data_IF_412460218394
#
_entry.id   IF_412460218394
#
_cell.length_a   1.000
_cell.length_b   1.000
_cell.length_c   1.000
_cell.angle_alpha   90.00
_cell.angle_beta   90.00
_cell.angle_gamma   90.00
#
_symmetry.space_group_name_H-M   'P 1'
#
loop_
_entity.id
_entity.type
_entity.pdbx_description
1 polymer ?
#
# COMPACT_ATOMS: atom_id res chain seq x y z
N UNK A 1 13.01 44.42 -30.00
CA UNK A 1 11.21 44.16 -29.42
C UNK A 1 11.49 43.46 -27.95
N UNK A 2 10.98 44.68 -26.94
CA UNK A 2 10.97 44.70 -25.50
C UNK A 2 10.19 43.90 -24.87
N UNK A 3 10.56 42.77 -24.13
CA UNK A 3 9.37 41.75 -23.57
C UNK A 3 8.80 42.90 -22.69
N UNK A 4 7.50 43.64 -22.66
CA UNK A 4 6.82 44.22 -20.81
C UNK A 4 6.73 43.00 -19.98
N UNK A 5 7.37 44.10 -19.10
CA UNK A 5 7.82 42.97 -17.74
C UNK A 5 6.04 42.35 -17.19
N UNK A 6 6.03 41.46 -17.19
CA UNK A 6 4.72 40.45 -16.20
C UNK A 6 4.62 41.14 -14.92
N UNK A 7 3.74 42.34 -14.91
CA UNK A 7 2.82 42.67 -14.25
C UNK A 7 2.52 42.35 -12.87
N UNK A 8 3.12 42.59 -11.75
CA UNK A 8 2.70 41.66 -10.27
C UNK A 8 1.24 42.12 -10.17
N UNK A 9 0.64 43.18 -10.16
CA UNK A 9 -0.63 43.74 -10.25
C UNK A 9 -1.94 42.46 -10.50
N UNK A 10 -2.16 41.65 -9.46
CA UNK A 10 -3.65 41.00 -10.07
C UNK A 10 -2.66 39.29 -9.49
N UNK A 11 -2.16 39.01 -9.27
CA UNK A 11 -1.61 37.74 -8.63
C UNK A 11 -2.01 37.43 -7.08
N UNK A 12 -2.35 36.35 -7.04
CA UNK A 12 -2.47 36.08 -5.75
C UNK A 12 -1.95 34.23 -5.49
N UNK A 13 -1.69 34.16 -3.90
CA UNK A 13 -0.76 33.03 -3.92
C UNK A 13 -2.23 31.47 -3.81
N UNK A 14 -1.71 30.52 -4.55
CA UNK A 14 -3.05 29.38 -4.36
C UNK A 14 -3.17 28.89 -2.88
N UNK A 15 -2.39 29.00 -2.15
CA UNK A 15 -2.54 28.70 -0.75
C UNK A 15 -3.66 29.76 0.19
N UNK A 16 -4.51 29.96 0.35
CA UNK A 16 -5.77 29.96 1.19
C UNK A 16 -4.76 31.39 2.27
N UNK A 17 -5.35 32.49 2.48
CA UNK A 17 -4.75 33.50 3.26
C UNK A 17 -3.15 33.69 3.41
N UNK A 18 -2.28 33.43 2.62
CA UNK A 18 -0.94 33.40 2.05
C UNK A 18 -0.98 35.40 1.91
N UNK A 19 -0.65 36.05 2.59
CA UNK A 19 0.27 37.60 2.02
C UNK A 19 1.17 37.83 2.11
N UNK A 20 1.98 36.75 1.77
CA UNK A 20 3.42 36.75 1.36
C UNK A 20 3.45 37.11 0.16
N UNK A 21 4.77 37.93 -0.37
CA UNK A 21 4.53 38.44 -1.56
C UNK A 21 5.32 37.57 -2.94
N UNK A 22 4.41 37.15 -4.41
CA UNK A 22 5.10 36.50 -5.08
C UNK A 22 5.90 37.24 -5.80
N UNK A 23 6.89 36.12 -5.86
CA UNK A 23 8.06 36.51 -6.39
C UNK A 23 8.86 35.45 -7.48
N UNK A 24 7.84 34.44 -7.94
CA UNK A 24 7.72 33.49 -8.71
C UNK A 24 6.55 33.30 -9.44
N UNK A 25 6.29 32.66 -10.71
CA UNK A 25 5.21 32.75 -12.10
C UNK A 25 5.90 30.91 -12.32
N UNK A 26 4.61 30.03 -12.09
CA UNK A 26 4.79 28.55 -12.45
C UNK A 26 3.61 28.72 -13.66
N UNK A 27 4.38 28.43 -14.41
CA UNK A 27 3.66 28.37 -16.04
C UNK A 27 2.58 27.44 -16.59
N UNK A 28 2.23 26.34 -14.98
CA UNK A 28 1.06 25.76 -15.17
C UNK A 28 0.08 26.17 -14.20
N UNK A 29 0.09 26.99 -13.25
CA UNK A 29 -0.66 27.82 -12.23
C UNK A 29 -0.65 29.29 -11.77
N UNK A 30 -0.92 29.60 -10.78
CA UNK A 30 -0.89 30.84 -10.50
C UNK A 30 0.66 31.28 -9.55
N UNK A 31 0.54 32.44 -8.80
CA UNK A 31 2.03 32.51 -8.64
C UNK A 31 2.30 32.11 -7.16
N UNK A 32 3.77 31.70 -6.77
CA UNK A 32 4.09 31.40 -5.88
C UNK A 32 5.49 32.26 -5.33
N UNK A 33 5.80 31.74 -4.11
CA UNK A 33 7.23 32.25 -3.10
C UNK A 33 8.14 31.31 -3.51
N UNK A 34 9.70 31.56 -4.37
CA UNK A 34 10.98 31.17 -4.42
C UNK A 34 11.36 30.77 -3.36
N UNK A 35 11.57 31.24 -2.41
CA UNK A 35 12.35 30.87 -1.40
C UNK A 35 11.56 29.80 -0.17
N UNK A 36 10.37 29.88 -0.42
CA UNK A 36 9.55 28.52 0.20
C UNK A 36 9.82 27.22 -0.65
N UNK A 37 9.67 27.39 -2.18
CA UNK A 37 9.50 26.55 -3.14
C UNK A 37 11.41 26.13 -3.28
N UNK A 38 12.11 27.11 -2.92
CA UNK A 38 13.88 26.53 -3.28
C UNK A 38 13.87 25.46 -1.46
N UNK A 39 13.18 26.17 -0.19
CA UNK A 39 13.04 25.20 0.86
C UNK A 39 12.74 24.08 0.41
N UNK A 40 11.96 23.70 0.56
CA UNK A 40 10.78 22.19 0.13
C UNK A 40 11.15 21.16 -0.71
N UNK A 41 11.57 22.09 -2.08
CA UNK A 41 11.87 21.62 -3.30
C UNK A 41 13.26 21.94 -3.92
N UNK A 42 14.54 20.93 -2.94
CA UNK A 42 16.17 21.81 -3.23
C UNK A 42 16.37 20.99 -4.77
N UNK A 43 15.53 19.83 -5.14
CA UNK A 43 15.60 19.21 -6.52
C UNK A 43 14.80 20.54 -7.75
N UNK A 44 14.27 21.41 -7.31
CA UNK A 44 13.59 22.11 -8.11
C UNK A 44 14.60 23.15 -8.92
N UNK A 45 14.39 23.17 -10.22
CA UNK A 45 15.11 24.00 -11.32
C UNK A 45 14.64 25.49 -11.11
N UNK A 46 14.96 25.93 -10.73
CA UNK A 46 14.26 27.67 -10.69
C UNK A 46 15.09 28.28 -11.57
N UNK A 47 14.58 29.07 -13.08
CA UNK A 47 15.34 29.70 -13.80
C UNK A 47 15.30 31.16 -13.11
N UNK A 48 16.36 31.67 -12.54
CA UNK A 48 16.43 33.01 -12.19
C UNK A 48 16.36 33.93 -13.40
N UNK A 49 15.76 35.04 -13.01
CA UNK A 49 15.92 36.21 -14.02
C UNK A 49 17.24 36.65 -14.24
N UNK A 50 17.62 37.75 -15.51
CA UNK A 50 18.68 38.23 -15.33
C UNK A 50 18.38 39.54 -14.72
N UNK A 51 17.45 39.95 -14.95
CA UNK A 51 16.65 41.58 -14.21
C UNK A 51 16.12 41.26 -13.12
N UNK A 52 16.40 41.63 -11.95
CA UNK A 52 15.71 41.67 -10.09
C UNK A 52 14.01 42.45 -10.49
N UNK A 53 13.88 42.91 -11.73
CA UNK A 53 12.73 43.31 -11.53
C UNK A 53 11.49 42.29 -12.62
N UNK A 54 11.97 41.10 -13.08
CA UNK A 54 11.02 39.76 -14.19
C UNK A 54 10.76 39.03 -12.67
N UNK A 55 10.06 38.59 -12.49
CA UNK A 55 9.86 37.47 -11.96
C UNK A 55 10.37 35.77 -12.21
N UNK A 56 10.65 35.52 -11.40
CA UNK A 56 11.44 34.04 -11.86
C UNK A 56 10.11 33.44 -12.94
N UNK A 57 10.83 32.07 -13.19
CA UNK A 57 9.84 31.46 -13.78
C UNK A 57 10.11 29.78 -13.94
N UNK A 58 9.05 29.25 -13.16
CA UNK A 58 9.72 27.90 -13.05
C UNK A 58 8.63 27.01 -14.05
N UNK A 59 9.40 26.06 -14.82
CA UNK A 59 8.44 25.35 -15.68
C UNK A 59 8.34 23.84 -15.33
N UNK A 60 7.17 23.72 -14.70
CA UNK A 60 6.44 22.79 -13.98
C UNK A 60 6.03 21.66 -15.27
N UNK A 61 5.89 20.01 -15.37
CA UNK A 61 4.95 19.45 -16.27
C UNK A 61 4.04 18.80 -15.83
N UNK A 62 3.91 18.67 -14.54
CA UNK A 62 2.79 18.23 -14.00
C UNK A 62 1.32 18.85 -13.91
N UNK A 63 0.03 18.16 -13.59
CA UNK A 63 -1.05 18.98 -13.78
C UNK A 63 -0.89 19.89 -13.10
N UNK A 64 -2.24 20.70 -12.98
CA UNK A 64 -2.52 21.94 -12.32
C UNK A 64 -2.90 21.65 -11.02
N UNK A 65 -3.23 20.48 -10.84
CA UNK A 65 -3.87 20.07 -9.37
C UNK A 65 -2.73 19.20 -9.10
N UNK A 66 -1.42 18.68 -9.10
CA UNK A 66 -0.34 18.48 -8.44
C UNK A 66 0.92 19.50 -8.59
N UNK A 67 0.68 20.39 -9.39
CA UNK A 67 1.21 21.99 -8.84
C UNK A 67 0.85 22.27 -7.38
N UNK A 68 -0.69 22.38 -7.98
CA UNK A 68 -1.34 23.57 -6.63
C UNK A 68 -1.04 22.29 -4.79
N UNK A 69 -0.46 20.83 -5.16
CA UNK A 69 -0.33 20.21 -4.09
C UNK A 69 1.10 20.19 -3.59
N UNK A 70 2.09 20.43 -4.84
CA UNK A 70 3.68 20.87 -4.54
C UNK A 70 3.68 22.30 -3.88
N UNK A 71 2.88 23.17 -4.09
CA UNK A 71 2.58 24.73 -3.25
C UNK A 71 2.31 24.63 -2.28
N UNK A 72 0.61 23.79 -2.29
CA UNK A 72 0.47 23.89 -0.55
C UNK A 72 1.98 23.15 0.28
N UNK A 73 2.04 22.25 -0.19
CA UNK A 73 3.40 21.48 0.85
C UNK A 73 4.26 21.98 0.95
N UNK A 74 4.75 23.15 0.24
CA UNK A 74 6.56 24.20 0.10
C UNK A 74 5.57 25.03 1.11
N UNK A 75 4.30 25.40 1.49
CA UNK A 75 4.09 26.26 2.50
C UNK A 75 3.84 25.56 3.82
N UNK A 76 4.49 26.41 4.94
CA UNK A 76 4.26 25.66 6.09
C UNK A 76 2.99 26.17 6.60
N UNK A 77 2.00 25.76 6.25
CA UNK A 77 0.58 25.61 6.60
C UNK A 77 -0.61 24.19 6.84
N UNK A 78 -1.37 24.52 7.31
CA UNK A 78 -1.78 22.97 7.66
C UNK A 78 -2.28 22.36 6.18
N UNK A 79 -1.90 21.44 5.59
CA UNK A 79 -1.88 20.57 4.47
C UNK A 79 -3.22 20.05 4.35
N UNK A 80 -4.12 19.98 2.64
CA UNK A 80 -5.05 19.12 2.43
C UNK A 80 -4.94 17.74 3.30
N UNK A 81 -5.39 16.85 3.34
CA UNK A 81 -5.23 15.07 3.99
C UNK A 81 -5.27 14.41 2.60
N UNK A 82 -4.12 14.27 2.38
CA UNK A 82 -4.03 13.44 1.24
C UNK A 82 -5.03 11.81 0.96
N UNK A 83 -4.84 11.53 2.23
CA UNK A 83 -6.51 10.43 1.87
C UNK A 83 -7.82 10.48 1.52
N UNK A 84 -7.65 12.21 1.27
CA UNK A 84 -9.02 12.41 0.94
C UNK A 84 -9.39 12.32 -0.75
N UNK A 85 -8.29 12.57 -1.48
CA UNK A 85 -7.88 12.68 -2.69
C UNK A 85 -8.27 11.24 -3.60
N UNK A 86 -8.08 11.38 -4.73
CA UNK A 86 -7.95 9.90 -5.61
C UNK A 86 -6.61 9.25 -5.21
N UNK A 87 -6.45 8.20 -5.53
CA UNK A 87 -5.55 7.36 -5.20
C UNK A 87 -4.58 7.75 -6.45
N UNK A 88 -4.76 7.71 -7.62
CA UNK A 88 -4.50 8.56 -8.89
C UNK A 88 -3.65 9.39 -8.65
N UNK A 89 -4.37 10.73 -8.01
CA UNK A 89 -3.59 12.07 -7.44
C UNK A 89 -2.36 11.88 -6.27
N UNK A 90 -2.61 10.93 -5.44
CA UNK A 90 -1.55 10.36 -4.32
C UNK A 90 -0.26 9.99 -5.44
N UNK A 91 -0.44 8.96 -6.70
CA UNK A 91 0.58 8.22 -6.99
C UNK A 91 1.31 9.35 -7.97
N UNK A 92 0.36 10.39 -8.66
CA UNK A 92 1.42 11.47 -9.67
C UNK A 92 1.62 12.25 -8.71
N UNK A 93 1.28 12.75 -7.06
CA UNK A 93 1.83 13.78 -6.17
C UNK A 93 3.25 13.00 -5.97
N UNK A 94 2.86 11.64 -5.32
CA UNK A 94 4.51 11.30 -4.44
C UNK A 94 5.89 11.41 -5.70
N UNK A 95 5.15 11.13 -6.97
CA UNK A 95 6.08 10.74 -8.27
C UNK A 95 6.57 12.19 -8.28
N UNK A 96 5.91 13.83 -8.26
CA UNK A 96 6.48 14.74 -8.04
C UNK A 96 7.50 15.60 -7.34
N UNK A 97 6.66 14.93 -5.93
CA UNK A 97 7.64 15.15 -4.62
C UNK A 97 9.06 14.81 -4.30
N UNK A 98 9.14 13.05 -4.94
CA UNK A 98 10.42 12.72 -5.23
C UNK A 98 11.36 13.09 -6.13
N UNK A 99 10.88 13.86 -7.41
CA UNK A 99 11.24 14.20 -8.77
C UNK A 99 11.88 15.62 -7.95
N UNK A 100 11.37 16.24 -7.01
CA UNK A 100 11.44 18.11 -6.45
C UNK A 100 11.97 17.57 -5.44
N UNK A 101 12.50 16.49 -4.86
CA UNK A 101 13.11 16.24 -3.29
C UNK A 101 12.39 16.80 -2.46
N UNK A 102 11.08 16.76 -2.28
CA UNK A 102 9.86 17.22 -1.40
C UNK A 102 9.49 16.20 -0.28
N UNK A 103 10.38 16.14 0.90
CA UNK A 103 10.31 14.86 1.52
C UNK A 103 8.99 15.28 1.99
N UNK A 104 8.48 15.96 2.88
CA UNK A 104 7.42 16.42 3.64
C UNK A 104 6.12 15.78 2.62
N UNK A 105 6.32 15.87 2.18
CA UNK A 105 5.08 15.67 0.73
C UNK A 105 5.15 13.67 0.25
N UNK A 106 6.60 13.57 0.22
CA UNK A 106 6.74 12.02 0.28
C UNK A 106 5.94 11.29 1.45
N UNK A 107 6.15 11.74 2.58
CA UNK A 107 6.40 10.98 3.80
C UNK A 107 4.57 11.04 4.14
N UNK A 108 3.45 12.29 3.24
CA UNK A 108 2.44 12.21 3.34
C UNK A 108 1.81 11.22 2.68
N UNK A 109 2.22 11.21 1.47
CA UNK A 109 1.80 10.86 0.59
C UNK A 109 1.79 9.14 0.99
N UNK A 110 2.91 8.86 1.41
CA UNK A 110 3.19 7.04 1.95
C UNK A 110 2.22 6.82 2.62
N UNK A 111 2.17 7.56 3.75
CA UNK A 111 0.95 7.82 5.00
C UNK A 111 -0.48 7.77 4.64
N UNK A 112 -0.85 8.40 3.37
CA UNK A 112 -2.27 8.41 2.77
C UNK A 112 -2.38 7.36 1.76
N UNK A 113 -1.36 6.42 1.23
CA UNK A 113 -1.36 5.19 0.84
C UNK A 113 -1.74 4.03 1.82
N UNK A 114 -1.21 4.35 2.90
CA UNK A 114 -1.67 3.24 3.85
C UNK A 114 -2.89 3.29 4.05
N UNK A 115 -3.65 4.47 4.31
CA UNK A 115 -5.26 4.41 4.59
C UNK A 115 -5.71 4.56 3.49
N UNK A 116 -5.58 4.49 2.20
CA UNK A 116 -6.44 4.03 1.11
C UNK A 116 -6.56 2.75 0.54
N UNK A 117 -5.23 1.88 0.69
CA UNK A 117 -5.00 0.61 1.06
C UNK A 117 -6.04 0.00 2.01
N UNK A 118 -6.47 0.43 3.25
CA UNK A 118 -7.11 0.36 4.34
C UNK A 118 -8.74 0.27 3.94
N UNK A 119 -8.70 1.35 3.03
CA UNK A 119 -9.91 1.69 2.20
C UNK A 119 -10.89 0.40 2.00
N UNK A 120 -10.07 -0.64 0.56
CA UNK A 120 -10.50 -1.18 -0.01
C UNK A 120 -9.40 -2.40 -0.62
N UNK A 121 -9.92 -3.55 -1.20
CA UNK A 121 -9.26 -4.42 -1.28
C UNK A 121 -8.79 -4.29 -3.13
N UNK A 122 -9.62 -3.46 -3.90
CA UNK A 122 -9.15 -2.65 -5.18
C UNK A 122 -7.97 -1.78 -4.91
N UNK A 123 -7.63 -1.06 -3.79
CA UNK A 123 -7.05 0.23 -3.61
C UNK A 123 -6.06 -0.28 -3.15
N UNK A 124 -5.95 -1.38 -1.81
CA UNK A 124 -5.06 -2.22 -1.74
C UNK A 124 -4.20 -2.94 -2.72
N UNK A 125 -4.62 -3.29 -3.84
CA UNK A 125 -3.60 -3.76 -5.09
C UNK A 125 -3.61 -2.86 -6.05
N UNK A 126 -3.67 -1.33 -5.67
CA UNK A 126 -2.98 -0.56 -6.75
C UNK A 126 -1.38 -0.26 -5.63
N UNK A 127 -2.20 -0.16 -4.26
CA UNK A 127 -0.98 0.38 -3.90
C UNK A 127 0.59 -0.69 -3.70
N UNK A 128 -0.32 -1.98 -3.87
CA UNK A 128 1.08 -3.38 -3.54
C UNK A 128 1.67 -3.26 -5.43
N UNK A 129 0.69 -2.73 -6.34
CA UNK A 129 1.61 -2.62 -7.57
C UNK A 129 2.62 -1.39 -7.64
N UNK A 130 1.98 -0.07 -7.05
CA UNK A 130 3.25 1.19 -6.90
C UNK A 130 4.14 0.35 -6.49
N UNK A 131 3.95 0.27 -4.90
CA UNK A 131 5.27 0.08 -3.47
C UNK A 131 5.90 -0.75 -4.47
N UNK A 132 5.60 -1.98 -5.04
CA UNK A 132 6.52 -3.23 -5.41
C UNK A 132 7.38 -2.77 -6.50
N UNK A 133 6.76 -2.13 -7.76
CA UNK A 133 7.18 -1.58 -8.87
C UNK A 133 8.23 -0.08 -8.95
N UNK A 134 8.20 0.82 -7.49
CA UNK A 134 9.05 1.09 -7.22
C UNK A 134 10.03 0.50 -6.13
N UNK A 135 10.21 -0.47 -5.80
CA UNK A 135 11.15 -1.54 -4.72
C UNK A 135 10.80 -1.39 -3.38
N UNK A 136 9.26 -0.62 -3.43
CA UNK A 136 9.03 -0.69 -1.85
C UNK A 136 8.22 -1.84 -1.56
N UNK A 137 8.66 -2.65 -0.51
CA UNK A 137 8.73 -4.29 -0.04
C UNK A 137 7.99 -4.30 1.38
N UNK A 138 8.02 -3.09 1.65
CA UNK A 138 7.16 -2.68 3.09
C UNK A 138 6.08 -2.79 3.54
N UNK A 139 5.24 -4.45 3.85
CA UNK A 139 4.22 -4.57 3.92
C UNK A 139 3.88 -5.05 2.82
N UNK A 140 4.45 -5.34 2.10
CA UNK A 140 3.73 -6.12 0.66
C UNK A 140 3.00 -7.39 1.07
N UNK A 141 3.42 -8.29 1.17
CA UNK A 141 2.46 -9.68 1.89
C UNK A 141 1.30 -9.18 2.26
N UNK A 142 1.56 -8.03 3.41
CA UNK A 142 -0.03 -7.81 3.87
C UNK A 142 -0.89 -7.34 3.01
N UNK A 143 -0.36 -6.67 2.27
CA UNK A 143 -0.82 -6.20 0.91
C UNK A 143 -1.77 -6.80 0.28
N UNK A 144 -0.43 -8.17 -0.47
CA UNK A 144 -1.31 -8.93 -1.26
C UNK A 144 -1.73 -10.03 -0.33
N UNK A 145 -1.97 -10.31 0.36
CA UNK A 145 -2.91 -11.16 0.75
C UNK A 145 -4.18 -10.80 1.22
N UNK A 146 -4.37 -8.92 0.90
CA UNK A 146 -5.89 -8.46 0.94
C UNK A 146 -6.19 -8.40 -0.12
N UNK A 147 -5.88 -8.81 -1.32
CA UNK A 147 -5.71 -8.58 -2.49
C UNK A 147 -6.22 -9.82 -2.99
N UNK A 148 -6.28 -11.34 -2.52
CA UNK A 148 -6.24 -12.54 -2.81
C UNK A 148 -8.11 -12.96 -3.47
N UNK A 149 -8.65 -12.03 -2.64
CA UNK A 149 -9.99 -12.31 -3.47
C UNK A 149 -10.79 -11.64 -4.44
N UNK A 150 -9.65 -10.81 -4.92
CA UNK A 150 -10.27 -9.63 -6.01
C UNK A 150 -10.29 -10.11 -7.52
N UNK A 151 -10.76 -10.49 -8.53
CA UNK A 151 -10.83 -10.74 -9.65
C UNK A 151 -9.41 -10.29 -10.56
N UNK A 152 -8.58 -11.28 -10.89
CA UNK A 152 -7.49 -10.78 -11.60
C UNK A 152 -7.38 -10.01 -12.86
N UNK A 153 -8.92 -9.99 -13.41
CA UNK A 153 -9.24 -9.12 -14.26
C UNK A 153 -9.54 -7.65 -13.98
N UNK A 154 -9.79 -7.67 -12.79
CA UNK A 154 -9.64 -6.20 -12.11
C UNK A 154 -8.65 -5.83 -11.92
N UNK A 155 -7.61 -6.58 -11.62
CA UNK A 155 -6.04 -6.50 -10.75
C UNK A 155 -5.02 -5.89 -11.84
N UNK A 156 -5.70 -6.48 -13.17
CA UNK A 156 -5.17 -6.23 -14.35
C UNK A 156 -5.76 -4.64 -15.14
N UNK A 157 -6.38 -4.08 -14.97
CA UNK A 157 -6.15 -2.63 -15.58
C UNK A 157 -5.77 -1.75 -15.04
N UNK A 158 -5.22 -2.03 -13.89
CA UNK A 158 -4.09 -1.10 -12.97
C UNK A 158 -2.58 -1.55 -13.60
N UNK A 159 -2.21 -2.77 -13.74
CA UNK A 159 -1.22 -3.22 -13.91
C UNK A 159 0.01 -2.08 -15.71
N UNK A 160 -0.80 -1.83 -16.51
CA UNK A 160 -0.17 -0.95 -17.57
C UNK A 160 1.38 -0.67 -17.16
N UNK A 161 1.01 0.57 -15.60
CA UNK A 161 2.67 1.05 -15.58
C UNK A 161 3.50 -0.20 -14.47
N UNK A 162 2.63 -1.45 -14.39
CA UNK A 162 3.52 -2.24 -13.37
C UNK A 162 3.49 -3.33 -13.92
N UNK A 163 4.39 -3.55 -15.16
CA UNK A 163 3.59 -5.05 -15.53
C UNK A 163 4.76 -6.19 -14.96
N UNK A 164 6.34 -5.57 -14.49
CA UNK A 164 7.12 -6.68 -13.69
C UNK A 164 6.17 -7.39 -12.09
N UNK A 165 5.66 -5.99 -11.45
CA UNK A 165 5.20 -6.18 -10.09
C UNK A 165 4.03 -7.40 -10.19
N UNK A 166 2.94 -6.75 -11.52
CA UNK A 166 1.87 -7.68 -11.62
C UNK A 166 2.29 -9.32 -11.88
N UNK A 167 3.35 -9.28 -12.98
CA UNK A 167 3.75 -11.05 -12.76
C UNK A 167 4.17 -11.31 -11.69
N UNK A 168 5.44 -10.93 -10.45
CA UNK A 168 5.30 -11.17 -9.73
C UNK A 168 4.25 -11.85 -8.62
N UNK A 169 3.10 -10.69 -9.06
CA UNK A 169 1.84 -10.42 -7.93
C UNK A 169 1.48 -12.39 -8.20
N UNK A 170 1.36 -12.30 -9.96
CA UNK A 170 0.11 -13.73 -10.30
C UNK A 170 0.77 -14.86 -9.93
N UNK A 171 2.14 -14.69 -10.25
CA UNK A 171 3.10 -15.84 -9.33
C UNK A 171 3.16 -16.25 -8.37
N UNK A 172 2.95 -15.14 -6.95
CA UNK A 172 2.60 -14.91 -5.46
C UNK A 172 1.05 -15.55 -5.47
N UNK A 173 0.25 -14.85 -6.11
CA UNK A 173 -1.22 -15.24 -6.05
C UNK A 173 -1.53 -16.76 -6.31
N UNK A 174 -0.73 -17.32 -7.32
CA UNK A 174 -0.95 -18.88 -7.51
C UNK A 174 -0.90 -19.98 -6.38
N UNK A 175 0.82 -19.35 -5.76
CA UNK A 175 0.97 -20.15 -5.01
C UNK A 175 0.13 -19.82 -3.85
N UNK A 176 -0.54 -18.94 -3.32
CA UNK A 176 -1.08 -18.40 -2.06
C UNK A 176 -2.81 -19.46 -2.49
N UNK A 177 -3.22 -19.64 -3.04
CA UNK A 177 -4.24 -20.35 -3.62
C UNK A 177 -4.12 -21.94 -4.03
N UNK A 178 -2.80 -22.28 -4.07
CA UNK A 178 -2.54 -23.42 -4.27
C UNK A 178 -2.58 -23.93 -2.38
N UNK A 179 -1.48 -23.06 -1.33
CA UNK A 179 -1.58 -23.17 0.22
C UNK A 179 -2.79 -23.47 0.41
N UNK A 180 -3.41 -22.00 0.16
CA UNK A 180 -4.92 -22.30 0.95
C UNK A 180 -5.87 -23.18 0.06
N UNK A 181 -5.55 -23.95 -0.81
CA UNK A 181 -6.43 -25.28 -1.17
C UNK A 181 -6.01 -26.75 -0.17
N UNK A 182 -4.36 -26.32 -0.35
CA UNK A 182 -3.68 -27.27 0.75
C UNK A 182 -4.70 -27.30 2.44
N UNK A 183 -4.31 -26.29 2.48
CA UNK A 183 -4.93 -25.96 3.87
C UNK A 183 -5.92 -26.38 3.98
N UNK A 184 -7.30 -26.04 3.14
CA UNK A 184 -8.63 -26.43 3.11
C UNK A 184 -8.59 -28.20 3.23
N UNK A 185 -8.04 -28.29 2.35
CA UNK A 185 -7.62 -29.98 2.20
C UNK A 185 -7.51 -30.59 3.96
N UNK A 186 -6.47 -30.26 4.27
CA UNK A 186 -6.29 -30.69 5.53
C UNK A 186 -7.38 -30.25 6.31
N UNK A 187 -7.78 -29.49 6.64
CA UNK A 187 -9.15 -28.67 7.69
C UNK A 187 -10.37 -29.24 7.63
N UNK A 188 -10.59 -29.84 6.47
CA UNK A 188 -11.54 -30.27 5.69
C UNK A 188 -11.40 -32.07 6.36
N UNK A 189 -10.72 -32.70 6.46
CA UNK A 189 -10.44 -34.11 6.90
C UNK A 189 -10.11 -34.09 8.17
N UNK A 190 -9.99 -33.17 8.96
CA UNK A 190 -9.62 -33.67 10.53
C UNK A 190 -11.62 -33.09 11.21
N UNK A 191 -12.65 -32.15 10.07
CA UNK A 191 -13.85 -32.15 10.31
C UNK A 191 -14.84 -33.27 9.98
N UNK A 192 -13.93 -34.07 8.92
CA UNK A 192 -14.99 -34.88 8.43
C UNK A 192 -14.71 -36.76 9.00
N UNK A 193 -13.23 -36.57 9.64
CA UNK A 193 -12.93 -37.85 11.29
C UNK A 193 -14.13 -37.33 12.24
N UNK A 194 -14.24 -36.04 12.78
CA UNK A 194 -15.02 -35.72 13.78
C UNK A 194 -16.45 -36.26 13.84
N UNK A 195 -17.06 -36.34 12.27
CA UNK A 195 -18.14 -36.97 12.16
C UNK A 195 -18.35 -38.38 11.94
N UNK A 196 -17.16 -38.81 11.86
CA UNK A 196 -17.12 -40.96 12.10
C UNK A 196 -16.40 -41.51 12.45
N UNK A 197 -15.74 -40.85 13.55
CA UNK A 197 -15.25 -41.14 14.90
C UNK A 197 -15.54 -41.30 16.29
N UNK A 198 -15.15 -41.21 17.38
CA UNK A 198 -15.50 -41.55 18.87
C UNK A 198 -15.77 -40.39 19.09
N UNK A 199 -16.93 -40.04 19.84
CA UNK A 199 -16.81 -38.76 20.93
C UNK A 199 -15.81 -37.87 20.72
N UNK A 200 -14.44 -38.62 20.98
CA UNK A 200 -13.28 -37.32 21.27
C UNK A 200 -12.73 -37.23 20.02
N UNK A 201 -12.67 -37.50 18.80
CA UNK A 201 -12.80 -36.90 17.74
C UNK A 201 -13.22 -35.81 17.44
N UNK A 202 -14.18 -35.94 17.72
CA UNK A 202 -15.48 -34.82 17.44
C UNK A 202 -14.77 -33.97 18.21
N UNK A 203 -14.56 -33.81 19.39
CA UNK A 203 -14.19 -32.53 20.51
C UNK A 203 -12.91 -32.04 19.72
N UNK A 204 -11.97 -32.53 19.51
CA UNK A 204 -10.56 -32.37 18.35
C UNK A 204 -10.82 -31.26 17.48
N UNK A 205 -12.05 -31.86 16.68
CA UNK A 205 -12.30 -30.97 15.38
C UNK A 205 -13.02 -29.73 15.98
N UNK A 206 -13.68 -29.66 17.47
CA UNK A 206 -14.68 -29.01 17.62
C UNK A 206 -13.25 -27.72 18.16
N UNK A 207 -12.04 -27.99 18.97
CA UNK A 207 -11.37 -27.01 19.14
C UNK A 207 -10.91 -26.42 17.90
N UNK A 208 -9.93 -27.01 16.67
CA UNK A 208 -9.51 -26.43 15.45
C UNK A 208 -10.72 -26.06 15.05
N UNK A 209 -11.47 -25.98 14.41
CA UNK A 209 -12.72 -25.25 14.37
C UNK A 209 -13.11 -23.71 15.22
N UNK A 210 -12.76 -24.16 16.29
CA UNK A 210 -13.15 -22.65 17.34
C UNK A 210 -11.97 -22.00 17.37
N UNK A 211 -10.42 -22.20 17.31
CA UNK A 211 -9.43 -21.76 17.31
C UNK A 211 -9.01 -20.96 15.66
N UNK A 212 -9.36 -21.97 14.70
CA UNK A 212 -8.51 -21.86 13.87
C UNK A 212 -9.40 -21.31 12.83
N UNK A 213 -10.61 -22.05 12.47
CA UNK A 213 -12.01 -22.02 11.31
C UNK A 213 -12.64 -20.60 11.21
N UNK A 214 -12.16 -19.66 11.96
CA UNK A 214 -12.65 -18.63 11.72
C UNK A 214 -11.67 -17.28 10.97
N UNK A 215 -10.70 -17.54 10.70
CA UNK A 215 -9.59 -16.95 10.23
C UNK A 215 -9.65 -17.21 8.72
N UNK A 216 -9.33 -15.41 8.22
CA UNK A 216 -9.09 -15.74 6.66
C UNK A 216 -7.83 -16.40 5.95
N UNK A 217 -7.02 -16.14 7.19
CA UNK A 217 -5.50 -16.31 6.69
C UNK A 217 -5.18 -17.20 8.29
N UNK A 218 -4.65 -18.62 7.85
CA UNK A 218 -4.13 -19.48 8.96
C UNK A 218 -2.74 -18.83 9.44
N UNK A 219 -2.60 -18.81 10.87
CA UNK A 219 -1.20 -18.60 11.60
C UNK A 219 -0.84 -19.68 12.40
N UNK A 220 0.57 -20.08 12.35
CA UNK A 220 1.10 -20.76 13.16
C UNK A 220 0.94 -20.63 14.93
N UNK A 221 0.76 -19.69 15.23
CA UNK A 221 0.43 -19.14 16.49
C UNK A 221 -1.22 -19.75 16.83
N UNK A 222 -1.84 -19.26 16.13
CA UNK A 222 -3.85 -20.12 16.77
C UNK A 222 -3.34 -21.89 16.55
N UNK A 223 -3.08 -22.67 15.36
CA UNK A 223 -2.73 -23.73 15.11
C UNK A 223 -1.56 -24.50 16.41
N UNK A 224 -0.77 -23.58 16.86
CA UNK A 224 -0.37 -24.03 18.08
C UNK A 224 -1.17 -24.05 18.84
N UNK A 225 -2.08 -23.14 19.46
CA UNK A 225 -2.74 -22.86 20.41
C UNK A 225 -4.00 -23.95 20.58
N UNK A 226 -4.52 -24.21 19.17
CA UNK A 226 -5.11 -25.22 19.57
C UNK A 226 -5.32 -26.41 19.75
N UNK A 227 -3.46 -27.24 19.12
CA UNK A 227 -3.32 -28.24 19.90
C UNK A 227 -2.32 -28.35 21.41
N UNK A 228 -2.51 -26.96 22.21
CA UNK A 228 -2.31 -26.90 23.24
C UNK A 228 -3.55 -27.12 24.13
N UNK A 229 -4.34 -26.55 23.25
CA UNK A 229 -5.71 -26.48 24.53
C UNK A 229 -6.60 -28.23 23.89
N UNK A 230 -6.20 -28.81 23.09
CA UNK A 230 -6.41 -30.21 22.55
C UNK A 230 -5.57 -31.21 23.86
N UNK A 231 -4.24 -30.89 23.78
CA UNK A 231 -3.38 -31.75 24.63
C UNK A 231 -4.11 -31.74 26.13
N UNK A 232 -4.20 -30.12 26.55
CA UNK A 232 -4.95 -29.93 27.99
C UNK A 232 -6.22 -30.47 28.35
N UNK A 233 -6.91 -30.67 27.23
CA UNK A 233 -8.65 -31.47 27.19
C UNK A 233 -8.27 -32.77 27.45
N UNK A 234 -7.71 -33.29 26.50
CA UNK A 234 -7.30 -35.06 26.17
C UNK A 234 -5.95 -35.55 26.50
N UNK A 235 -5.33 -34.83 27.95
CA UNK A 235 -4.00 -35.49 28.21
C UNK A 235 -3.72 -37.05 28.63
N UNK A 236 -4.52 -37.73 28.41
CA UNK A 236 -4.25 -39.12 28.10
C UNK A 236 -3.79 -40.13 26.77
N UNK A 237 -3.90 -39.26 25.50
CA UNK A 237 -3.94 -39.33 24.11
C UNK A 237 -1.89 -39.73 23.78
N UNK A 238 -1.94 -40.67 24.14
CA UNK A 238 -0.80 -40.86 22.77
C UNK A 238 -2.06 -40.34 21.55
N UNK A 239 -1.84 -39.54 20.26
CA UNK A 239 -2.25 -39.17 20.01
C UNK A 239 -2.26 -40.33 18.96
N UNK A 240 -3.75 -40.51 18.00
CA UNK A 240 -3.36 -41.77 16.95
C UNK A 240 -2.59 -40.79 15.62
N UNK A 241 -1.70 -41.57 15.39
CA UNK A 241 -0.67 -41.36 14.34
C UNK A 241 -1.32 -40.16 13.16
N UNK A 242 -2.49 -40.68 13.49
CA UNK A 242 -3.16 -39.91 12.07
C UNK A 242 -3.46 -37.88 12.23
N UNK A 243 -3.63 -38.10 13.74
CA UNK A 243 -3.79 -36.75 14.27
C UNK A 243 -2.46 -35.66 13.83
N UNK A 244 -1.50 -36.16 14.94
CA UNK A 244 -0.33 -35.52 14.85
C UNK A 244 0.41 -34.53 13.30
N UNK A 245 0.15 -35.77 12.31
CA UNK A 245 0.29 -36.04 11.01
C UNK A 245 -0.55 -34.66 10.60
N UNK A 246 -2.10 -34.50 10.41
CA UNK A 246 -2.79 -33.60 10.11
C UNK A 246 -2.40 -32.39 10.76
N UNK A 247 -1.76 -32.39 12.24
CA UNK A 247 -1.10 -30.83 12.99
C UNK A 247 -0.23 -30.26 12.09
N UNK A 248 0.59 -31.49 12.09
CA UNK A 248 2.01 -31.18 11.19
C UNK A 248 1.77 -30.85 9.83
N UNK A 249 0.68 -30.98 8.97
CA UNK A 249 0.60 -30.98 8.11
C UNK A 249 -0.41 -29.58 7.48
N UNK A 250 -1.23 -28.91 8.61
CA UNK A 250 -1.46 -27.49 9.10
C UNK A 250 -0.07 -26.62 9.03
N UNK A 251 0.76 -26.95 9.93
CA UNK A 251 2.24 -25.94 10.16
C UNK A 251 2.66 -25.88 8.87
N UNK A 252 3.13 -26.85 8.08
CA UNK A 252 3.73 -26.76 7.14
C UNK A 252 3.48 -26.22 5.89
N UNK A 253 1.69 -25.55 5.98
CA UNK A 253 0.85 -25.27 5.04
C UNK A 253 0.97 -23.98 5.06
N UNK A 254 1.63 -23.38 6.64
CA UNK A 254 1.46 -22.19 6.81
C UNK A 254 2.83 -21.67 6.62
N UNK A 255 4.27 -22.52 6.93
CA UNK A 255 5.57 -22.54 6.89
C UNK A 255 5.56 -22.27 5.31
N UNK A 256 5.23 -22.90 4.36
CA UNK A 256 4.85 -22.83 2.88
C UNK A 256 4.34 -21.64 2.30
N UNK A 257 3.84 -20.74 3.10
CA UNK A 257 3.10 -19.51 2.59
C UNK A 257 3.85 -18.95 1.28
N UNK A 258 3.04 -18.30 0.65
CA UNK A 258 4.54 -17.54 -0.37
C UNK A 258 4.65 -16.44 0.49
N UNK A 259 5.80 -15.69 0.23
CA UNK A 259 6.53 -14.86 0.28
C UNK A 259 6.71 -13.59 -0.63
N UNK A 260 6.48 -12.47 -1.09
CA UNK A 260 6.80 -11.91 -1.98
C UNK A 260 8.01 -11.83 -2.74
N UNK A 261 8.93 -12.01 -1.68
CA UNK A 261 10.78 -11.69 -1.80
C UNK A 261 10.89 -13.24 -3.17
N UNK A 262 10.10 -14.23 -2.70
CA UNK A 262 10.73 -15.63 -3.05
C UNK A 262 10.36 -15.66 -4.99
N UNK A 263 9.84 -14.66 -5.28
CA UNK A 263 9.54 -14.27 -6.90
C UNK A 263 10.03 -13.04 -7.81
N UNK A 264 11.23 -11.88 -7.40
CA UNK A 264 11.74 -11.24 -7.41
C UNK A 264 13.21 -11.20 -7.67
#
# INVERSE_FOLDING_TARGET
MGKEPLSTSGLSCLVKDCKLPIDVFLLSSEGAHRKLLEIFNPELAIIKPEDRRQLAVVKLWETAKIVTLLVEFSHNYSHTHLATRSIDTVFDFVVAAKKYGNQFAVEACEAAMDVLADSSPEDAARVMLYKASHGDLDHIDELARRTMNVPLSRIFRYSSNYADAYGTYTLYRERWHESMRSYRAVFNLINAEADTQSSRDRMLADIFVAQVGGEAIPTMKKIRQAAHIADDVLPDMCFEEDYEQCYEALERVVEGLPVWEDYI
#
